data_IF_131459821314
#
_entry.id   IF_131459821314
#
_cell.length_a   1.000
_cell.length_b   1.000
_cell.length_c   1.000
_cell.angle_alpha   90.00
_cell.angle_beta   90.00
_cell.angle_gamma   90.00
#
_symmetry.space_group_name_H-M   'P 1'
#
loop_
_entity.id
_entity.type
_entity.pdbx_description
1 polymer ?
#
# COMPACT_ATOMS: atom_id res chain seq x y z
N UNK A 1 20.17 0.42 -4.16
CA UNK A 1 18.26 0.38 -4.83
C UNK A 1 17.68 0.15 -2.94
N UNK A 2 16.58 1.08 -3.31
CA UNK A 2 15.62 0.94 -1.79
C UNK A 2 14.27 0.52 -2.53
N UNK A 3 13.74 -1.18 -1.65
CA UNK A 3 12.21 -1.12 -1.93
C UNK A 3 11.98 -0.73 -0.41
N UNK A 4 10.36 -0.42 -0.95
CA UNK A 4 9.00 0.14 0.56
C UNK A 4 8.29 -0.71 -0.04
N UNK A 5 7.89 -2.35 0.04
CA UNK A 5 7.11 -3.25 0.26
C UNK A 5 6.12 -3.57 0.83
N UNK A 6 4.98 -3.00 1.21
CA UNK A 6 3.74 -3.16 2.11
C UNK A 6 3.55 -2.57 3.27
N UNK A 7 4.67 -0.80 2.64
CA UNK A 7 5.01 -0.22 4.43
C UNK A 7 4.76 1.59 3.99
N UNK A 8 4.24 1.75 3.29
CA UNK A 8 3.86 3.72 2.63
C UNK A 8 2.67 3.72 3.91
N UNK A 9 1.24 2.31 3.70
CA UNK A 9 0.72 3.11 4.95
C UNK A 9 1.01 3.20 6.55
N UNK A 10 2.14 2.66 6.46
CA UNK A 10 2.52 3.07 8.29
C UNK A 10 3.39 4.17 8.37
N UNK A 11 3.50 4.95 7.04
CA UNK A 11 4.13 6.40 7.33
C UNK A 11 3.48 7.55 7.82
N UNK A 12 4.00 8.13 8.98
CA UNK A 12 3.73 9.17 9.46
C UNK A 12 3.11 10.89 8.78
N UNK A 13 5.00 10.27 8.60
CA UNK A 13 4.83 11.87 7.60
C UNK A 13 5.73 11.31 6.25
N UNK A 14 4.88 10.58 5.09
CA UNK A 14 5.54 9.80 4.15
C UNK A 14 6.54 10.74 3.08
N UNK A 15 6.33 12.05 3.01
CA UNK A 15 7.14 12.69 2.37
C UNK A 15 8.48 12.95 3.10
N UNK A 16 8.50 12.99 3.99
CA UNK A 16 9.46 13.45 5.27
C UNK A 16 10.70 11.93 5.23
N UNK A 17 9.65 10.60 5.22
CA UNK A 17 10.30 9.42 5.19
C UNK A 17 11.05 9.29 3.67
N UNK A 18 10.27 9.48 2.62
CA UNK A 18 10.89 9.69 1.43
C UNK A 18 12.13 10.18 0.84
N UNK A 19 11.96 11.50 1.17
CA UNK A 19 13.10 12.74 1.58
C UNK A 19 14.43 12.13 2.31
N UNK A 20 14.09 11.27 3.73
CA UNK A 20 15.19 10.75 4.01
C UNK A 20 15.96 9.71 3.11
N UNK A 21 14.98 8.87 2.25
CA UNK A 21 15.10 7.66 1.63
C UNK A 21 16.45 8.35 0.36
N UNK A 22 15.75 9.31 -0.03
CA UNK A 22 16.15 9.92 -1.56
C UNK A 22 17.63 10.36 -0.77
N UNK A 23 18.16 10.56 0.34
CA UNK A 23 19.74 11.00 0.91
C UNK A 23 20.54 9.77 0.61
N UNK A 24 19.77 9.07 0.84
CA UNK A 24 20.51 7.31 1.41
C UNK A 24 20.94 6.93 -0.34
N UNK A 25 20.42 7.21 -1.32
CA UNK A 25 20.65 6.61 -2.76
C UNK A 25 21.91 7.23 -3.14
N UNK A 26 22.14 6.90 -3.67
CA UNK A 26 23.60 7.26 -4.88
C UNK A 26 22.60 8.18 -6.25
N UNK A 27 22.99 9.16 -7.02
CA UNK A 27 22.54 9.66 -7.69
C UNK A 27 21.16 8.77 -8.85
N UNK A 28 21.78 7.71 -9.20
CA UNK A 28 21.12 6.78 -10.51
C UNK A 28 20.87 5.51 -9.11
N UNK A 29 20.52 5.73 -7.76
CA UNK A 29 19.66 4.77 -7.38
C UNK A 29 18.39 4.80 -7.66
N UNK A 30 17.56 4.13 -7.28
CA UNK A 30 16.44 3.70 -8.05
C UNK A 30 15.50 3.54 -6.18
N UNK A 31 14.19 3.83 -5.93
CA UNK A 31 13.42 3.47 -5.09
C UNK A 31 11.69 2.81 -5.52
N UNK A 32 12.05 1.68 -5.27
CA UNK A 32 10.53 1.16 -5.51
C UNK A 32 9.70 0.90 -4.68
N UNK A 33 8.40 1.54 -4.82
CA UNK A 33 7.18 1.35 -3.51
C UNK A 33 5.99 0.56 -4.12
N UNK A 34 6.17 -0.18 -3.45
CA UNK A 34 5.03 -1.50 -3.67
C UNK A 34 3.84 -1.45 -2.16
N UNK A 35 2.77 -1.06 -2.15
CA UNK A 35 1.70 -0.98 -1.44
C UNK A 35 0.22 -1.56 -1.95
N UNK A 36 -0.75 -1.80 -1.01
CA UNK A 36 -2.02 -2.01 -1.38
C UNK A 36 -2.63 -0.77 -1.36
N UNK A 37 -3.56 -0.05 -2.62
CA UNK A 37 -4.05 1.18 -3.53
C UNK A 37 -5.44 1.05 -3.27
N UNK A 38 -5.86 1.94 -2.56
CA UNK A 38 -7.26 2.38 -3.07
C UNK A 38 -7.61 2.31 -4.32
N UNK A 39 -8.66 1.74 -4.64
CA UNK A 39 -9.38 1.44 -6.31
C UNK A 39 -10.29 2.81 -6.26
N UNK A 40 -10.12 3.26 -7.73
CA UNK A 40 -11.64 4.53 -7.74
C UNK A 40 -12.68 3.66 -7.25
N UNK A 41 -14.05 5.21 -6.96
CA UNK A 41 -15.47 4.90 -6.92
C UNK A 41 -15.88 3.33 -7.45
N UNK A 42 -16.84 2.17 -7.41
CA UNK A 42 -17.61 2.89 -5.65
C UNK A 42 -17.84 1.90 -4.71
N UNK A 43 -16.40 1.65 -4.18
CA UNK A 43 -16.17 0.86 -3.22
C UNK A 43 -15.99 1.94 -1.56
N UNK A 44 -16.90 1.91 -0.20
CA UNK A 44 -16.88 2.38 0.95
C UNK A 44 -15.39 2.55 1.13
N UNK A 45 -14.49 2.93 0.83
CA UNK A 45 -13.63 3.62 1.20
C UNK A 45 -13.24 3.63 2.87
N UNK A 46 -13.80 4.26 3.46
CA UNK A 46 -14.19 4.87 4.57
C UNK A 46 -14.38 3.85 6.09
N UNK A 47 -15.39 3.13 5.45
CA UNK A 47 -15.89 2.11 6.17
C UNK A 47 -14.62 0.97 6.12
N UNK A 48 -13.74 0.92 4.91
CA UNK A 48 -12.92 -0.15 4.91
C UNK A 48 -11.24 0.35 5.91
N UNK A 49 -10.93 1.44 5.41
CA UNK A 49 -10.13 1.85 6.34
C UNK A 49 -10.52 2.11 7.91
N UNK A 50 -11.72 2.29 8.23
CA UNK A 50 -12.16 1.86 9.39
C UNK A 50 -11.56 0.47 10.20
N UNK A 51 -12.62 -0.60 9.58
CA UNK A 51 -12.10 -1.97 9.74
C UNK A 51 -10.83 -2.03 9.59
N UNK A 52 -10.12 -1.69 8.63
CA UNK A 52 -8.64 -1.95 8.47
C UNK A 52 -7.50 -1.49 10.16
N UNK A 53 -8.13 -0.49 10.42
CA UNK A 53 -7.24 0.10 11.58
C UNK A 53 -8.01 -0.47 12.60
N UNK A 54 -8.96 -1.21 12.69
CA UNK A 54 -9.73 -2.50 14.16
C UNK A 54 -8.33 -3.36 13.97
N UNK A 55 -8.17 -4.34 12.83
CA UNK A 55 -7.60 -5.03 12.34
C UNK A 55 -5.92 -4.65 12.54
N UNK A 56 -5.29 -3.83 11.80
CA UNK A 56 -4.18 -2.85 12.42
C UNK A 56 -4.09 -1.73 12.69
N UNK A 57 -3.83 -1.42 14.31
CA UNK A 57 -3.52 -0.40 14.59
C UNK A 57 -2.65 0.77 14.00
N UNK A 58 -1.37 0.29 13.71
CA UNK A 58 -0.30 1.26 13.16
C UNK A 58 -0.66 1.40 11.93
N UNK A 59 -1.99 1.61 11.26
CA UNK A 59 -2.36 1.44 9.86
C UNK A 59 -2.66 2.96 9.94
N UNK A 60 -1.91 4.09 8.87
CA UNK A 60 -2.09 5.32 9.28
C UNK A 60 -2.87 6.08 8.35
N UNK A 61 -3.01 5.60 7.06
CA UNK A 61 -3.61 6.06 6.12
C UNK A 61 -3.56 5.31 4.39
N UNK A 62 -4.18 4.74 4.18
CA UNK A 62 -4.48 4.55 2.22
C UNK A 62 -4.38 5.35 1.51
N UNK A 63 -3.44 5.18 0.35
CA UNK A 63 -3.64 6.34 -0.58
C UNK A 63 -3.84 5.28 -1.69
N UNK A 64 -4.24 6.48 -3.43
CA UNK A 64 -4.46 5.96 -4.09
C UNK A 64 -3.31 5.86 -5.12
N UNK A 65 -3.14 5.54 -6.09
CA UNK A 65 -1.83 5.20 -7.06
C UNK A 65 -1.89 6.87 -7.55
N UNK A 66 -2.60 7.77 -7.60
CA UNK A 66 -2.17 9.15 -7.39
C UNK A 66 -1.76 10.10 -6.25
N UNK A 67 -2.04 9.38 -5.64
CA UNK A 67 -1.71 10.25 -3.73
C UNK A 67 -0.08 9.44 -3.77
N UNK A 68 0.46 8.19 -4.04
CA UNK A 68 1.74 7.51 -4.08
C UNK A 68 2.67 8.42 -5.04
N UNK A 69 2.13 8.41 -5.99
CA UNK A 69 2.97 9.90 -7.16
C UNK A 69 3.16 10.82 -6.74
N UNK A 70 2.06 11.32 -6.14
CA UNK A 70 2.08 12.60 -5.69
C UNK A 70 2.83 13.14 -4.67
N UNK A 71 2.82 11.95 -3.79
CA UNK A 71 4.48 12.04 -2.31
C UNK A 71 5.78 11.50 -3.28
N UNK A 72 5.60 11.16 -4.00
CA UNK A 72 7.18 10.96 -4.56
C UNK A 72 7.44 12.36 -5.30
N UNK A 73 6.74 12.68 -6.01
CA UNK A 73 6.99 14.19 -6.58
C UNK A 73 7.22 15.03 -5.41
N UNK A 74 6.56 15.22 -4.58
CA UNK A 74 6.81 15.86 -3.36
C UNK A 74 8.23 15.64 -2.68
N UNK A 75 8.97 14.58 -2.67
CA UNK A 75 10.03 14.08 -2.15
C UNK A 75 10.88 13.99 -2.70
N UNK A 76 10.37 14.98 -3.80
CA UNK A 76 11.71 15.34 -5.40
C UNK A 76 11.72 13.84 -6.37
N UNK A 77 11.46 12.72 -6.18
CA UNK A 77 11.45 11.86 -6.99
C UNK A 77 11.00 11.94 -8.54
N UNK A 78 11.81 11.34 -9.57
CA UNK A 78 10.66 11.33 -10.65
C UNK A 78 10.50 9.73 -10.64
N UNK A 79 8.93 9.71 -11.03
CA UNK A 79 8.52 8.68 -11.27
C UNK A 79 8.50 8.31 -12.69
N UNK A 80 9.38 6.79 -12.51
CA UNK A 80 9.97 6.28 -13.81
C UNK A 80 8.80 5.38 -14.63
N UNK A 81 8.44 4.76 -13.15
CA UNK A 81 6.96 3.38 -13.83
C UNK A 81 5.86 3.33 -12.41
N UNK A 82 4.65 3.32 -13.42
CA UNK A 82 3.71 2.87 -11.46
C UNK A 82 2.70 1.70 -12.60
N UNK A 83 2.26 0.80 -11.61
CA UNK A 83 1.65 -0.06 -12.25
C UNK A 83 0.47 -0.50 -11.48
N UNK A 84 -0.78 -0.81 -11.73
CA UNK A 84 -1.68 -1.18 -10.72
C UNK A 84 -1.91 -2.75 -10.95
N UNK A 85 -2.19 -4.10 -10.40
CA UNK A 85 -2.53 -5.27 -10.90
C UNK A 85 -3.37 -5.65 -9.86
N UNK A 86 -4.30 -6.39 -10.18
CA UNK A 86 -5.08 -6.68 -9.08
C UNK A 86 -4.85 -7.91 -7.63
N UNK A 87 -4.84 -7.82 -6.94
CA UNK A 87 -4.64 -8.55 -5.67
C UNK A 87 -5.78 -9.93 -5.95
N UNK A 88 -6.23 -10.10 -6.30
CA UNK A 88 -7.97 -10.67 -6.71
C UNK A 88 -7.69 -12.31 -5.95
N UNK A 89 -6.39 -12.70 -6.46
CA UNK A 89 -5.78 -13.57 -6.51
C UNK A 89 -5.72 -14.47 -4.71
N UNK A 90 -4.99 -13.73 -3.99
CA UNK A 90 -4.59 -13.94 -2.14
C UNK A 90 -6.10 -13.69 -1.65
N UNK A 91 -6.69 -12.84 -2.06
CA UNK A 91 -8.02 -12.88 -1.61
C UNK A 91 -9.00 -13.57 -1.72
N UNK A 92 -9.38 -14.76 -3.20
CA UNK A 92 -9.86 -15.57 -3.76
C UNK A 92 -9.31 -16.59 -2.84
N UNK A 93 -7.65 -17.04 -2.48
CA UNK A 93 -7.31 -17.85 -1.92
C UNK A 93 -7.83 -17.82 -0.05
N UNK A 94 -7.84 -16.59 0.30
CA UNK A 94 -8.40 -16.76 2.02
C UNK A 94 -10.04 -16.93 1.80
N UNK A 95 -10.40 -16.49 0.93
CA UNK A 95 -12.30 -16.72 1.01
C UNK A 95 -12.47 -18.24 0.79
N UNK A 96 -11.53 -18.73 0.23
CA UNK A 96 -11.64 -20.28 -0.06
C UNK A 96 -11.46 -21.37 1.01
N UNK A 97 -10.17 -20.73 1.83
CA UNK A 97 -9.20 -21.03 3.37
C UNK A 97 -10.89 -20.87 4.43
N UNK A 98 -11.16 -19.34 4.42
CA UNK A 98 -12.62 -19.53 5.24
C UNK A 98 -13.87 -20.56 4.86
N UNK A 99 -14.07 -20.52 3.76
CA UNK A 99 -15.13 -21.71 3.57
C UNK A 99 -14.26 -22.77 3.45
N UNK A 100 -13.44 -23.15 3.64
CA UNK A 100 -13.47 -24.69 4.36
C UNK A 100 -12.95 -24.97 5.70
N UNK A 101 -12.80 -23.92 6.76
CA UNK A 101 -12.90 -24.18 7.70
C UNK A 101 -14.20 -23.55 8.64
N UNK A 102 -15.38 -23.44 7.84
CA UNK A 102 -16.82 -23.55 7.95
C UNK A 102 -17.06 -25.11 8.11
N UNK A 103 -17.09 -25.88 7.72
CA UNK A 103 -17.39 -27.24 7.40
C UNK A 103 -16.75 -28.38 8.45
N UNK A 104 -16.85 -28.33 9.92
CA UNK A 104 -16.86 -29.21 11.07
C UNK A 104 -18.12 -28.39 12.15
N UNK A 105 -18.88 -29.23 11.76
CA UNK A 105 -19.20 -30.62 12.35
C UNK A 105 -20.54 -30.92 12.17
N UNK A 106 -20.86 -32.36 12.19
CA UNK A 106 -21.68 -33.43 12.15
C UNK A 106 -22.99 -33.13 12.21
#
# INVERSE_FOLDING_TARGET
MITCTNTLHYFSNPVATLRGLRRLLVPTGQLVIEDYVLRGFPFPWKAFEWAIKLYDPQHVRLYTCSDAQSLCRQAQFQVLHTQVFPIDLFCQGWALLLKSSGTGDW
#
